data_IF_097467881834
#
_entry.id   IF_097467881834
#
_cell.length_a   1.000
_cell.length_b   1.000
_cell.length_c   1.000
_cell.angle_alpha   90.00
_cell.angle_beta   90.00
_cell.angle_gamma   90.00
#
_symmetry.space_group_name_H-M   'P 1'
#
loop_
_entity.id
_entity.type
_entity.pdbx_description
1 polymer ?
#
# COMPACT_ATOMS: atom_id res chain seq x y z
N UNK A 1 23.26 18.62 -32.01
CA UNK A 1 23.48 18.26 -30.02
C UNK A 1 22.32 16.98 -30.06
N UNK A 2 22.68 16.16 -29.85
CA UNK A 2 21.51 15.44 -29.54
C UNK A 2 21.05 15.51 -28.44
N UNK A 3 19.89 15.92 -28.01
CA UNK A 3 19.44 15.88 -26.58
C UNK A 3 18.34 14.33 -26.73
N UNK A 4 19.19 13.89 -26.56
CA UNK A 4 18.63 12.27 -26.13
C UNK A 4 17.15 12.87 -25.57
N UNK A 5 15.81 12.33 -26.29
CA UNK A 5 14.90 12.25 -25.43
C UNK A 5 14.59 11.31 -24.32
N UNK A 6 15.20 11.82 -22.68
CA UNK A 6 14.53 11.27 -22.14
C UNK A 6 13.17 10.77 -22.25
N UNK A 7 13.38 9.13 -22.04
CA UNK A 7 11.79 8.90 -22.02
C UNK A 7 11.35 8.91 -20.46
N UNK A 8 11.41 10.29 -19.76
CA UNK A 8 10.89 9.79 -18.49
C UNK A 8 9.24 9.61 -18.93
N UNK A 9 9.08 8.30 -18.22
CA UNK A 9 7.32 8.25 -17.63
C UNK A 9 6.75 9.13 -16.92
N UNK A 10 5.51 9.59 -17.62
CA UNK A 10 4.51 10.51 -17.47
C UNK A 10 4.64 10.27 -15.97
N UNK A 11 5.53 10.92 -15.04
CA UNK A 11 5.26 10.67 -13.83
C UNK A 11 4.10 11.67 -12.84
N UNK A 12 3.34 10.59 -12.85
CA UNK A 12 1.94 10.73 -12.31
C UNK A 12 1.96 10.74 -10.30
N UNK A 13 3.12 11.14 -10.02
CA UNK A 13 3.29 11.16 -8.62
C UNK A 13 3.12 12.81 -8.25
N UNK A 14 2.41 12.66 -7.19
CA UNK A 14 2.33 14.43 -6.79
C UNK A 14 3.47 14.42 -5.96
N UNK A 15 3.99 15.49 -5.18
CA UNK A 15 4.71 15.84 -4.43
C UNK A 15 3.83 16.59 -3.07
N UNK A 16 4.46 16.76 -1.73
CA UNK A 16 4.16 17.09 -0.87
C UNK A 16 4.61 18.45 -0.77
N UNK A 17 4.96 19.01 -0.03
CA UNK A 17 5.29 20.14 0.42
C UNK A 17 7.03 20.36 0.70
N UNK A 18 7.15 19.14 1.37
CA UNK A 18 8.56 18.85 1.63
C UNK A 18 9.70 18.37 0.21
N UNK A 19 8.63 17.76 -0.95
CA UNK A 19 9.48 17.45 -2.29
C UNK A 19 9.04 15.85 -1.87
N UNK A 20 8.78 15.34 -1.06
CA UNK A 20 8.68 14.03 -1.11
C UNK A 20 7.41 13.46 -2.03
N UNK A 21 7.33 12.36 -2.59
CA UNK A 21 6.71 11.92 -3.33
C UNK A 21 5.25 11.32 -2.55
N UNK A 22 4.04 11.56 -3.51
CA UNK A 22 3.01 10.75 -2.76
C UNK A 22 2.09 10.59 -4.13
N UNK A 23 1.34 9.50 -3.30
CA UNK A 23 -0.04 9.04 -4.54
C UNK A 23 -0.99 9.88 -4.80
N UNK A 24 -1.32 10.34 -6.07
CA UNK A 24 -2.48 10.59 -7.26
C UNK A 24 -3.54 10.85 -5.72
N UNK A 25 -4.53 11.65 -6.44
CA UNK A 25 -5.76 11.80 -5.94
C UNK A 25 -6.82 11.15 -6.90
N UNK A 26 -7.59 10.99 -6.48
CA UNK A 26 -9.07 10.68 -7.31
C UNK A 26 -10.02 11.83 -7.27
N UNK A 27 -11.14 11.87 -7.91
CA UNK A 27 -12.44 12.58 -7.64
C UNK A 27 -12.96 12.71 -6.33
N UNK A 28 -12.41 11.46 -5.46
CA UNK A 28 -12.85 11.67 -3.99
C UNK A 28 -11.91 11.76 -3.00
N UNK A 29 -10.85 12.55 -3.83
CA UNK A 29 -9.55 12.46 -2.80
C UNK A 29 -9.13 11.47 -1.72
N UNK A 30 -9.70 10.12 -2.56
CA UNK A 30 -8.59 9.06 -2.41
C UNK A 30 -7.29 8.96 -3.13
N UNK A 31 -6.26 8.56 -2.08
CA UNK A 31 -5.15 8.00 -2.81
C UNK A 31 -5.03 6.90 -3.58
N UNK A 32 -4.64 6.82 -4.56
CA UNK A 32 -4.97 5.66 -5.43
C UNK A 32 -3.39 5.34 -5.71
N UNK A 33 -3.01 4.08 -6.22
CA UNK A 33 -1.80 3.61 -6.81
C UNK A 33 -1.39 3.77 -8.30
N UNK A 34 -0.42 3.64 -8.29
CA UNK A 34 0.17 4.12 -9.66
C UNK A 34 0.30 2.73 -10.23
N UNK A 35 0.18 1.93 -11.48
CA UNK A 35 -0.63 0.17 -11.95
C UNK A 35 0.90 0.19 -12.81
N UNK A 36 1.60 -0.25 -12.47
CA UNK A 36 2.98 -1.14 -13.98
C UNK A 36 3.21 -2.59 -13.94
N UNK A 37 2.98 -2.65 -15.54
CA UNK A 37 3.31 -4.56 -15.23
C UNK A 37 1.90 -4.90 -14.77
N UNK A 38 0.70 -4.49 -14.53
CA UNK A 38 -0.55 -5.27 -14.05
C UNK A 38 0.25 -5.33 -11.99
N UNK A 39 1.01 -4.31 -11.96
CA UNK A 39 1.24 -4.31 -10.65
C UNK A 39 0.98 -3.00 -9.77
N UNK A 40 0.84 -2.71 -8.41
CA UNK A 40 0.95 -1.32 -7.68
C UNK A 40 2.33 -1.25 -7.22
N UNK A 41 2.05 0.05 -7.63
CA UNK A 41 3.39 1.12 -6.84
C UNK A 41 3.98 1.47 -5.79
N UNK A 42 4.11 0.79 -5.04
CA UNK A 42 4.39 1.50 -3.36
C UNK A 42 5.51 2.75 -3.25
N UNK A 43 5.34 3.58 -3.17
CA UNK A 43 6.19 5.42 -2.66
C UNK A 43 6.20 5.07 -1.27
N UNK A 44 7.67 5.10 -0.65
CA UNK A 44 8.65 5.29 0.15
C UNK A 44 7.59 4.23 1.36
N UNK A 45 7.47 3.38 1.06
CA UNK A 45 7.24 2.19 1.50
C UNK A 45 5.77 2.10 2.42
N UNK A 46 4.72 2.98 2.37
CA UNK A 46 3.73 3.78 2.95
C UNK A 46 2.79 3.12 2.03
N UNK A 47 1.24 2.57 2.84
CA UNK A 47 0.10 2.56 1.89
C UNK A 47 -0.49 3.49 1.70
N UNK A 48 -1.17 3.51 0.92
CA UNK A 48 -2.32 4.53 -0.54
C UNK A 48 -3.37 4.29 0.99
N UNK A 49 -3.75 6.23 1.36
CA UNK A 49 -5.64 6.47 2.10
C UNK A 49 -6.20 7.05 1.51
N UNK A 50 -7.47 6.00 1.81
CA UNK A 50 -8.99 6.82 1.51
C UNK A 50 -8.84 8.22 1.73
N UNK A 51 -10.01 8.44 1.65
CA UNK A 51 -10.46 9.93 2.02
C UNK A 51 -10.72 10.00 3.38
N UNK A 52 -10.57 9.05 4.06
CA UNK A 52 -11.27 8.96 5.75
C UNK A 52 -10.31 8.88 6.20
N UNK A 53 -8.85 8.29 5.59
CA UNK A 53 -7.56 8.34 6.06
C UNK A 53 -7.55 6.54 6.41
N UNK A 54 -8.34 5.67 6.03
CA UNK A 54 -7.89 4.14 6.25
C UNK A 54 -6.82 3.91 5.49
N UNK A 55 -5.98 2.95 5.22
CA UNK A 55 -5.01 2.55 4.22
C UNK A 55 -5.65 1.54 3.75
N UNK A 56 -5.44 1.49 2.76
CA UNK A 56 -5.35 0.71 1.07
C UNK A 56 -4.53 -0.49 0.83
N UNK A 57 -4.50 -1.63 0.51
CA UNK A 57 -3.58 -2.32 0.50
C UNK A 57 -3.38 -2.44 -1.39
N UNK A 58 -1.88 -2.38 -1.56
CA UNK A 58 -1.48 -2.18 -2.82
C UNK A 58 -2.24 -3.58 -3.35
N UNK A 59 -1.76 -3.87 -4.93
CA UNK A 59 -2.02 -5.15 -5.73
C UNK A 59 -1.21 -5.39 -5.86
N UNK A 60 -0.91 -6.78 -6.16
CA UNK A 60 0.14 -7.23 -7.06
C UNK A 60 -0.41 -8.28 -8.64
N UNK A 61 0.27 -8.29 -9.19
CA UNK A 61 0.52 -8.96 -10.96
C UNK A 61 -1.15 -9.91 -10.83
N UNK A 62 -1.59 -10.26 -9.54
CA UNK A 62 -2.42 -11.53 -9.65
C UNK A 62 -3.73 -10.60 -8.86
N UNK A 63 -3.56 -9.80 -8.45
CA UNK A 63 -5.05 -8.86 -7.90
C UNK A 63 -4.96 -9.01 -6.51
N UNK A 64 -4.18 -10.08 -5.85
CA UNK A 64 -3.72 -10.09 -4.42
C UNK A 64 -3.37 -8.48 -3.65
N UNK A 65 -3.87 -8.33 -2.13
CA UNK A 65 -3.06 -7.34 -1.65
C UNK A 65 -1.57 -7.93 -1.35
N UNK A 66 -0.59 -6.84 -1.68
CA UNK A 66 0.49 -7.06 -1.49
C UNK A 66 1.00 -5.79 -0.06
N UNK A 67 1.25 -6.47 1.13
CA UNK A 67 1.34 -6.08 2.28
C UNK A 67 3.08 -5.41 2.00
N UNK A 68 3.49 -4.46 3.04
CA UNK A 68 4.65 -3.82 2.92
C UNK A 68 5.22 -4.20 4.14
N UNK A 69 6.11 -4.62 4.03
CA UNK A 69 7.57 -4.87 5.21
C UNK A 69 7.19 -5.65 5.93
N UNK A 70 5.91 -6.70 5.74
CA UNK A 70 5.48 -7.48 6.30
C UNK A 70 4.59 -7.21 7.74
N UNK A 71 3.74 -5.97 6.89
CA UNK A 71 2.87 -5.25 7.83
C UNK A 71 1.54 -5.57 7.56
N UNK A 72 0.68 -5.21 8.50
CA UNK A 72 -0.90 -4.83 8.17
C UNK A 72 -0.90 -3.59 7.93
N UNK A 73 -2.30 -3.32 6.97
CA UNK A 73 -2.68 -1.85 6.75
C UNK A 73 -3.73 -1.51 7.85
N UNK A 74 -3.54 -0.57 9.06
CA UNK A 74 -4.51 -0.07 9.82
C UNK A 74 -5.98 0.75 9.14
N UNK A 75 -7.02 1.27 9.46
CA UNK A 75 -7.40 2.12 9.54
C UNK A 75 -7.75 3.03 9.92
N UNK A 76 -8.32 4.30 10.25
CA UNK A 76 -8.14 5.45 10.77
C UNK A 76 -8.32 5.30 12.14
N UNK A 77 -9.26 4.35 12.59
CA UNK A 77 -9.55 4.28 14.24
C UNK A 77 -8.79 3.07 14.97
N UNK A 78 -7.64 2.82 14.16
CA UNK A 78 -6.46 1.40 14.60
C UNK A 78 -7.17 0.26 14.43
N UNK A 79 -8.03 0.06 13.81
CA UNK A 79 -8.70 -1.31 13.46
C UNK A 79 -7.83 -1.69 12.79
N UNK A 80 -6.84 -3.30 12.60
CA UNK A 80 -6.44 -3.52 11.57
C UNK A 80 -7.23 -4.47 10.44
N UNK A 81 -6.72 -4.33 9.18
CA UNK A 81 -7.17 -5.00 7.88
C UNK A 81 -6.67 -6.10 7.60
N UNK A 82 -7.02 -7.07 7.57
CA UNK A 82 -6.06 -8.60 6.87
C UNK A 82 -5.77 -8.21 5.39
N UNK A 83 -4.77 -8.78 4.80
CA UNK A 83 -4.55 -8.47 3.20
C UNK A 83 -5.41 -9.81 2.79
N UNK A 84 -6.04 -9.50 1.40
CA UNK A 84 -6.70 -11.16 0.83
C UNK A 84 -6.13 -10.96 -0.49
N UNK A 85 -6.55 -12.77 -0.93
CA UNK A 85 -6.29 -13.39 -2.28
C UNK A 85 -7.43 -11.97 -3.60
N UNK A 86 -7.08 -11.79 -4.40
CA UNK A 86 -8.09 -11.95 -5.35
C UNK A 86 -10.00 -12.73 -4.91
N UNK A 87 -9.53 -13.48 -5.03
CA UNK A 87 -10.81 -14.39 -4.30
C UNK A 87 -11.00 -14.00 -3.31
N UNK A 88 -11.05 -13.36 -2.30
CA UNK A 88 -11.38 -12.21 -1.11
C UNK A 88 -10.75 -13.32 -0.28
N UNK A 89 -10.14 -14.22 -0.10
CA UNK A 89 -9.28 -15.19 1.21
C UNK A 89 -9.06 -14.18 1.77
N UNK A 90 -9.03 -14.20 3.18
CA UNK A 90 -8.21 -13.57 3.87
C UNK A 90 -6.60 -14.22 4.57
N UNK A 91 -5.47 -13.66 4.48
CA UNK A 91 -4.15 -14.92 4.99
C UNK A 91 -3.07 -13.83 5.79
N UNK A 92 -2.40 -14.67 6.53
CA UNK A 92 -2.02 -13.66 7.83
C UNK A 92 -0.32 -13.72 7.16
N UNK A 93 -0.20 -12.19 7.74
CA UNK A 93 1.48 -11.90 7.29
C UNK A 93 2.68 -12.35 8.46
N UNK A 94 3.58 -13.00 7.85
CA UNK A 94 4.62 -13.68 8.92
C UNK A 94 5.95 -13.28 8.64
N UNK A 95 6.59 -13.01 9.51
CA UNK A 95 8.13 -12.48 9.71
C UNK A 95 9.00 -13.61 8.98
N UNK A 96 10.28 -13.56 8.44
CA UNK A 96 11.47 -14.72 8.01
C UNK A 96 11.26 -15.85 9.15
N UNK A 97 10.79 -15.77 10.47
CA UNK A 97 11.01 -17.10 10.64
C UNK A 97 9.52 -17.94 11.15
N UNK A 98 8.84 -17.56 10.17
CA UNK A 98 7.06 -18.10 9.88
C UNK A 98 6.44 -18.13 11.04
N UNK A 99 6.48 -16.68 12.13
CA UNK A 99 6.07 -17.01 12.92
C UNK A 99 5.12 -15.51 12.27
N UNK A 100 4.11 -15.49 13.18
CA UNK A 100 2.89 -14.32 12.95
C UNK A 100 3.34 -12.93 13.21
N UNK A 101 3.12 -11.80 12.74
CA UNK A 101 3.63 -10.76 13.27
C UNK A 101 2.56 -9.52 13.36
N UNK A 102 1.70 -10.24 14.18
CA UNK A 102 0.36 -10.09 15.14
C UNK A 102 0.06 -10.89 16.21
N UNK A 103 -0.54 -10.12 17.69
CA UNK A 103 -0.24 -10.85 18.77
C UNK A 103 -1.62 -10.77 19.19
N UNK A 104 -2.46 -11.90 19.99
CA UNK A 104 -3.47 -11.33 20.39
C UNK A 104 -3.13 -10.83 22.01
N UNK A 105 -3.40 -9.59 22.37
CA UNK A 105 -2.93 -8.77 23.36
C UNK A 105 -4.56 -8.59 24.31
N UNK A 106 -4.99 -8.78 25.42
CA UNK A 106 -6.76 -8.32 25.77
C UNK A 106 -7.28 -8.66 25.14
N UNK A 107 -7.39 -9.74 24.01
CA UNK A 107 -8.61 -9.75 23.18
C UNK A 107 -8.55 -8.64 21.93
N UNK A 108 -7.58 -8.32 21.51
CA UNK A 108 -6.98 -7.23 20.63
C UNK A 108 -5.74 -7.81 19.57
N UNK A 109 -6.40 -7.64 18.69
CA UNK A 109 -4.90 -8.01 17.44
C UNK A 109 -4.03 -6.77 17.26
N UNK A 110 -2.81 -6.91 17.80
CA UNK A 110 -1.98 -6.10 17.85
C UNK A 110 -0.48 -6.46 17.03
N UNK A 111 0.41 -5.70 16.43
CA UNK A 111 1.51 -5.93 15.90
C UNK A 111 2.58 -6.14 17.15
N UNK A 112 3.39 -7.05 16.77
CA UNK A 112 4.00 -7.86 17.79
C UNK A 112 5.72 -6.77 17.69
#
# INVERSE_FOLDING_TARGET
MSRGSVNTPLMYTTRDGQGNFTYPLNGDNDEYYLRVNDEDVVLNSKYAKDSSKNEIYPKDALENDKPIESTYAPMANGTLIFPKTKDGNEFYVKDSDGASVTELINGNLLPR
#
